data_IF_712167358779
#
_entry.id   IF_712167358779
#
_cell.length_a   1.000
_cell.length_b   1.000
_cell.length_c   1.000
_cell.angle_alpha   90.00
_cell.angle_beta   90.00
_cell.angle_gamma   90.00
#
_symmetry.space_group_name_H-M   'P 1'
#
loop_
_entity.id
_entity.type
_entity.pdbx_description
1 polymer ?
#
# COMPACT_ATOMS: atom_id res chain seq x y z
N UNK A 1 15.18 -23.68 -9.64
CA UNK A 1 14.86 -22.86 -8.87
C UNK A 1 14.22 -22.92 -7.85
N UNK A 2 14.83 -22.94 -6.23
CA UNK A 2 14.08 -23.59 -5.11
C UNK A 2 13.60 -22.33 -4.64
N UNK A 3 13.32 -22.44 -3.91
CA UNK A 3 11.70 -21.23 -3.51
C UNK A 3 12.80 -19.94 -2.44
N UNK A 4 13.95 -20.16 -2.22
CA UNK A 4 15.08 -19.19 -1.77
C UNK A 4 15.24 -18.53 -2.75
N UNK A 5 15.66 -19.27 -3.65
CA UNK A 5 16.23 -18.06 -4.92
C UNK A 5 15.39 -17.05 -5.90
N UNK A 6 13.87 -17.77 -5.28
CA UNK A 6 12.91 -17.04 -6.03
C UNK A 6 12.52 -15.80 -5.31
N UNK A 7 12.64 -16.12 -4.22
CA UNK A 7 12.57 -14.79 -3.00
C UNK A 7 13.69 -13.71 -3.05
N UNK A 8 14.81 -14.26 -3.16
CA UNK A 8 16.29 -13.39 -3.61
C UNK A 8 16.03 -12.88 -4.59
N UNK A 9 15.63 -13.42 -6.11
CA UNK A 9 15.83 -12.28 -7.17
C UNK A 9 14.59 -11.76 -7.04
N UNK A 10 13.11 -11.81 -6.72
CA UNK A 10 12.59 -10.96 -6.13
C UNK A 10 12.87 -9.79 -5.27
N UNK A 11 13.39 -10.26 -4.34
CA UNK A 11 14.16 -9.02 -3.57
C UNK A 11 15.26 -7.80 -4.40
N UNK A 12 15.73 -8.57 -4.99
CA UNK A 12 16.96 -7.72 -5.65
C UNK A 12 16.22 -7.44 -7.05
N UNK A 13 15.19 -7.64 -7.83
CA UNK A 13 14.55 -7.07 -8.63
C UNK A 13 13.62 -5.37 -8.07
N UNK A 14 13.49 -5.69 -6.89
CA UNK A 14 13.14 -4.47 -6.28
C UNK A 14 13.42 -3.43 -5.72
N UNK A 15 14.88 -3.96 -5.72
CA UNK A 15 15.98 -2.79 -5.09
C UNK A 15 15.93 -1.60 -5.95
N UNK A 16 15.95 -1.60 -7.11
CA UNK A 16 15.59 -0.59 -8.35
C UNK A 16 14.36 0.59 -7.98
N UNK A 17 13.09 -0.04 -8.10
CA UNK A 17 12.08 0.09 -7.21
C UNK A 17 11.82 0.92 -5.84
N UNK A 18 12.81 0.41 -5.00
CA UNK A 18 12.73 1.02 -3.73
C UNK A 18 12.59 2.63 -3.44
N UNK A 19 12.96 3.83 -4.23
CA UNK A 19 12.92 5.29 -4.25
C UNK A 19 11.01 5.22 -5.00
N UNK A 20 9.93 5.14 -3.88
CA UNK A 20 8.68 5.35 -4.34
C UNK A 20 8.34 6.91 -5.17
N UNK A 21 8.69 7.80 -4.53
CA UNK A 21 8.77 9.01 -5.20
C UNK A 21 9.14 8.88 -7.10
N UNK A 22 10.18 8.12 -7.28
CA UNK A 22 10.70 8.52 -8.40
C UNK A 22 9.91 7.45 -9.69
N UNK A 23 9.93 6.27 -9.25
CA UNK A 23 10.12 4.80 -9.52
C UNK A 23 8.50 4.20 -9.80
N UNK A 24 8.00 4.80 -9.22
CA UNK A 24 6.24 4.28 -9.08
C UNK A 24 4.86 5.41 -9.66
N UNK A 25 3.83 4.98 -10.63
CA UNK A 25 2.89 5.92 -10.64
C UNK A 25 1.95 6.59 -9.70
N UNK A 26 1.86 7.38 -10.05
CA UNK A 26 1.53 8.19 -8.66
C UNK A 26 0.29 9.27 -8.97
N UNK A 27 -0.77 9.40 -8.41
CA UNK A 27 -1.84 10.51 -8.73
C UNK A 27 -2.65 10.73 -7.35
N UNK A 28 -2.91 11.65 -7.36
CA UNK A 28 -3.72 12.61 -6.26
C UNK A 28 -5.31 12.14 -6.50
N UNK A 29 -5.86 12.15 -4.58
CA UNK A 29 -6.69 11.28 -4.46
C UNK A 29 -7.26 11.87 -3.23
N UNK A 30 -8.50 13.20 -3.21
CA UNK A 30 -9.18 13.47 -2.03
C UNK A 30 -9.79 12.37 -1.27
N UNK A 31 -9.21 12.37 -0.30
CA UNK A 31 -10.23 11.53 0.75
C UNK A 31 -11.06 12.39 1.59
N UNK A 32 -11.09 13.87 1.65
CA UNK A 32 -12.11 14.12 2.02
C UNK A 32 -13.44 14.33 1.08
N UNK A 33 -13.45 13.79 -0.25
CA UNK A 33 -14.92 14.21 -0.99
C UNK A 33 -16.08 13.08 -0.07
N UNK A 34 -16.86 13.98 -0.22
CA UNK A 34 -17.98 13.43 0.55
C UNK A 34 -18.63 11.94 -0.03
N UNK A 35 -19.12 11.26 1.27
CA UNK A 35 -19.39 9.69 0.06
C UNK A 35 -20.68 9.72 -0.63
N UNK A 36 -21.36 10.56 -0.70
CA UNK A 36 -22.03 10.80 -2.01
C UNK A 36 -21.96 10.48 -3.30
N UNK A 37 -19.99 11.63 -3.48
CA UNK A 37 -19.62 11.22 -4.48
C UNK A 37 -18.41 10.32 -4.35
N UNK A 38 -18.86 9.16 -4.09
CA UNK A 38 -17.94 7.70 -4.26
C UNK A 38 -17.96 7.39 -5.75
N UNK A 39 -18.32 7.35 -6.51
CA UNK A 39 -19.00 6.66 -7.58
C UNK A 39 -17.58 7.11 -8.60
N UNK A 40 -17.71 8.74 -8.11
CA UNK A 40 -16.37 9.48 -8.96
C UNK A 40 -14.94 9.03 -8.48
N UNK A 41 -15.11 9.32 -7.30
CA UNK A 41 -13.53 8.60 -6.60
C UNK A 41 -13.19 7.51 -7.00
N UNK A 42 -14.44 6.72 -7.18
CA UNK A 42 -13.93 4.75 -7.26
C UNK A 42 -13.71 5.23 -8.91
N UNK A 43 -14.43 5.62 -10.04
CA UNK A 43 -14.02 6.00 -11.73
C UNK A 43 -12.36 6.15 -11.43
N UNK A 44 -11.96 7.00 -10.66
CA UNK A 44 -10.86 7.52 -10.70
C UNK A 44 -9.81 6.73 -10.39
N UNK A 45 -10.28 6.42 -9.27
CA UNK A 45 -8.98 4.78 -8.73
C UNK A 45 -9.31 3.80 -9.75
N UNK A 46 -10.15 3.83 -10.79
CA UNK A 46 -10.05 2.70 -11.54
C UNK A 46 -9.05 2.61 -12.56
N UNK A 47 -9.26 4.06 -13.09
CA UNK A 47 -8.84 4.48 -14.74
C UNK A 47 -7.10 4.99 -14.10
N UNK A 48 -7.29 5.12 -12.71
CA UNK A 48 -5.71 5.48 -12.70
C UNK A 48 -4.92 3.68 -12.37
N UNK A 49 -5.67 3.07 -11.54
CA UNK A 49 -4.75 1.47 -11.44
C UNK A 49 -5.29 0.59 -12.11
N UNK A 50 -6.52 0.42 -12.62
CA UNK A 50 -7.14 -0.72 -12.75
C UNK A 50 -6.78 -2.02 -12.29
N UNK A 51 -7.19 -3.15 -12.51
CA UNK A 51 -6.93 -4.53 -12.25
C UNK A 51 -5.45 -4.84 -11.57
N UNK A 52 -5.17 -4.14 -10.66
CA UNK A 52 -2.97 -4.39 -10.61
C UNK A 52 -3.16 -5.20 -9.05
N UNK A 53 -1.95 -6.03 -9.48
CA UNK A 53 -1.61 -6.16 -7.90
C UNK A 53 0.03 -5.92 -7.43
N UNK A 54 -0.20 -5.54 -6.59
CA UNK A 54 1.58 -4.72 -6.22
C UNK A 54 1.58 -4.30 -5.01
N UNK A 55 2.01 -3.52 -5.03
CA UNK A 55 2.36 -2.44 -3.79
C UNK A 55 1.89 -0.81 -3.76
N UNK A 56 1.82 -0.81 -2.77
CA UNK A 56 1.37 0.69 -2.89
C UNK A 56 1.61 1.80 -1.65
N UNK A 57 1.23 3.46 -2.13
CA UNK A 57 1.82 4.35 -0.38
C UNK A 57 0.82 5.68 -1.02
N UNK A 58 0.39 5.90 0.31
CA UNK A 58 0.15 6.71 0.63
C UNK A 58 0.96 8.21 1.31
N UNK A 59 0.31 9.39 0.73
CA UNK A 59 1.76 10.65 0.90
C UNK A 59 0.35 11.78 1.45
N UNK A 60 0.80 12.50 2.13
CA UNK A 60 0.39 13.79 2.40
C UNK A 60 1.86 14.81 2.25
N UNK A 61 1.64 15.52 1.32
CA UNK A 61 2.85 16.16 1.02
C UNK A 61 4.32 15.33 0.84
N UNK A 62 5.01 15.43 1.93
CA UNK A 62 6.37 14.53 2.07
C UNK A 62 5.95 13.26 2.98
N UNK A 63 5.38 13.63 3.91
CA UNK A 63 4.61 12.75 4.69
C UNK A 63 4.22 11.28 4.75
N UNK A 64 4.97 10.46 4.49
CA UNK A 64 4.57 9.02 4.23
C UNK A 64 3.26 8.24 4.90
N UNK A 65 1.77 8.46 4.82
CA UNK A 65 0.92 8.02 5.73
C UNK A 65 0.95 6.59 6.08
N UNK A 66 0.73 5.87 4.60
CA UNK A 66 0.45 4.05 4.58
C UNK A 66 1.02 3.44 3.45
N UNK A 67 2.41 2.50 3.71
CA UNK A 67 2.20 1.17 2.82
C UNK A 67 1.54 0.36 2.79
N UNK A 68 1.22 -0.22 2.01
CA UNK A 68 0.93 -2.11 2.00
C UNK A 68 0.79 -2.36 0.50
N UNK A 69 0.37 -3.67 0.64
CA UNK A 69 0.40 -5.12 -0.75
C UNK A 69 -1.26 -5.09 -0.64
N UNK A 70 -1.25 -5.35 -1.85
CA UNK A 70 -2.70 -6.13 -2.52
C UNK A 70 -2.77 -6.87 -3.40
N UNK A 71 -3.58 -7.81 -3.76
CA UNK A 71 -4.03 -8.32 -4.87
C UNK A 71 -4.69 -7.78 -5.88
N UNK A 72 -5.49 -6.62 -5.80
CA UNK A 72 -6.34 -5.41 -6.47
C UNK A 72 -5.75 -4.56 -5.91
N UNK A 73 -4.82 -3.57 -5.95
CA UNK A 73 -4.46 -2.38 -5.38
C UNK A 73 -5.84 -0.80 -5.59
N UNK A 74 -6.33 -1.09 -6.47
CA UNK A 74 -7.64 -0.28 -6.48
C UNK A 74 -8.24 -0.88 -5.74
N UNK A 75 -8.85 -1.56 -5.03
CA UNK A 75 -9.62 -2.27 -3.53
C UNK A 75 -9.34 -1.71 -2.67
N UNK A 76 -8.20 -1.93 -2.15
CA UNK A 76 -7.29 -1.72 -0.95
C UNK A 76 -7.48 0.13 -0.96
N UNK A 77 -7.00 1.07 -1.84
CA UNK A 77 -6.98 2.30 -1.72
C UNK A 77 -8.79 2.65 -1.77
N UNK A 78 -9.67 2.45 -2.25
CA UNK A 78 -10.97 2.64 -1.64
C UNK A 78 -11.59 1.82 -0.61
N UNK A 79 -10.98 1.04 -0.33
CA UNK A 79 -11.10 1.07 1.09
C UNK A 79 -10.93 1.65 2.35
N UNK A 80 -9.49 2.57 2.02
CA UNK A 80 -8.57 3.38 2.29
C UNK A 80 -9.31 4.79 2.94
N UNK A 81 -10.29 4.69 1.67
CA UNK A 81 -11.50 5.91 1.09
C UNK A 81 -12.60 5.98 1.61
N UNK A 82 -13.08 4.76 2.11
CA UNK A 82 -13.92 4.11 2.65
C UNK A 82 -13.87 4.89 4.30
N UNK A 83 -13.01 4.25 4.63
CA UNK A 83 -12.44 3.82 6.30
C UNK A 83 -12.37 5.47 6.69
N UNK A 84 -11.65 7.31 5.50
CA UNK A 84 -11.64 8.33 6.00
C UNK A 84 -13.14 9.03 5.60
N UNK A 85 -14.18 8.50 5.36
CA UNK A 85 -15.10 8.80 5.37
C UNK A 85 -16.22 8.20 6.50
N UNK A 86 -15.47 7.42 7.72
CA UNK A 86 -15.99 6.37 8.40
C UNK A 86 -16.40 5.58 8.57
N UNK A 87 -16.28 4.44 6.70
CA UNK A 87 -17.79 3.67 6.89
C UNK A 87 -16.60 1.86 6.75
N UNK A 88 -15.52 2.41 7.47
CA UNK A 88 -14.62 0.57 7.60
C UNK A 88 -15.44 0.45 8.70
N UNK A 89 -15.38 -1.26 9.17
CA UNK A 89 -15.59 -1.99 10.05
C UNK A 89 -14.59 -1.36 11.50
N UNK A 90 -12.84 -1.39 11.00
CA UNK A 90 -11.97 -1.38 11.95
C UNK A 90 -12.26 -0.29 12.50
N UNK A 91 -12.30 0.39 13.67
CA UNK A 91 -12.52 1.90 14.19
C UNK A 91 -11.11 2.31 13.84
N UNK A 92 -9.85 1.85 14.19
CA UNK A 92 -8.60 2.39 13.62
C UNK A 92 -8.37 2.78 12.46
N UNK A 93 -8.66 2.33 11.33
CA UNK A 93 -8.84 2.83 10.40
C UNK A 93 -9.53 3.79 9.86
N UNK A 94 -10.88 4.03 10.52
CA UNK A 94 -11.64 4.82 10.67
C UNK A 94 -10.87 6.30 11.26
N UNK A 95 -10.44 5.97 12.44
CA UNK A 95 -9.72 7.15 12.93
C UNK A 95 -8.57 7.92 12.48
N UNK A 96 -7.32 6.84 11.67
CA UNK A 96 -6.29 7.08 11.13
C UNK A 96 -6.74 8.05 10.27
N UNK A 97 -7.93 7.32 9.03
CA UNK A 97 -7.72 7.95 7.84
C UNK A 97 -8.66 9.19 8.12
N UNK A 98 -9.02 9.21 8.99
CA UNK A 98 -9.90 10.44 9.43
C UNK A 98 -9.44 11.94 9.69
N UNK A 99 -8.14 11.10 10.33
CA UNK A 99 -7.42 12.27 10.78
C UNK A 99 -6.47 12.93 9.64
N UNK A 100 -6.17 11.65 8.68
CA UNK A 100 -5.21 12.08 7.38
C UNK A 100 -6.42 12.29 6.11
N UNK A 101 -7.65 12.97 6.46
CA UNK A 101 -8.92 13.45 5.26
C UNK A 101 -8.27 14.68 4.57
N UNK A 102 -8.01 14.38 2.81
CA UNK A 102 -7.66 15.63 2.42
C UNK A 102 -6.84 15.02 0.96
N UNK A 103 -6.16 15.85 0.17
CA UNK A 103 -5.54 15.79 -0.71
C UNK A 103 -4.07 15.13 -0.55
N UNK A 104 -4.33 13.42 -1.02
CA UNK A 104 -3.06 12.87 -0.93
C UNK A 104 -2.57 12.15 -2.12
N UNK A 105 -1.25 11.93 -2.10
CA UNK A 105 -0.31 11.68 -3.46
C UNK A 105 -0.90 9.86 -3.42
N UNK A 106 -1.50 9.35 -4.01
CA UNK A 106 -1.05 7.77 -3.86
C UNK A 106 -0.56 7.05 -5.36
N UNK A 107 1.10 6.54 -4.45
CA UNK A 107 1.88 5.72 -5.18
C UNK A 107 1.78 4.79 -5.50
N UNK A 108 1.85 3.91 -6.05
CA UNK A 108 1.60 2.70 -6.97
C UNK A 108 2.76 1.66 -7.81
N UNK A 109 3.15 0.71 -7.74
CA UNK A 109 3.76 -0.41 -8.61
C UNK A 109 3.23 -1.26 -8.91
N UNK A 110 3.16 -2.37 -10.03
CA UNK A 110 3.06 -3.41 -10.41
C UNK A 110 3.76 -4.24 -10.17
N UNK A 111 3.34 -5.80 -8.75
CA UNK A 111 4.81 -6.35 -8.56
C UNK A 111 4.31 -7.82 -7.94
N UNK A 112 4.19 -8.15 -9.33
CA UNK A 112 3.63 -10.18 -9.66
C UNK A 112 5.33 -10.70 -9.80
N UNK A 113 5.58 -11.38 -8.25
CA UNK A 113 7.20 -12.18 -8.35
C UNK A 113 6.36 -13.63 -8.04
N UNK A 114 6.98 -14.59 -9.16
CA UNK A 114 7.08 -15.96 -8.43
C UNK A 114 6.19 -16.94 -9.62
N UNK A 115 6.01 -17.56 -9.92
CA UNK A 115 4.99 -18.78 -10.47
C UNK A 115 3.51 -19.53 -9.70
N UNK A 116 3.70 -19.12 -8.42
CA UNK A 116 2.92 -19.28 -7.52
C UNK A 116 2.33 -18.00 -6.67
N UNK A 117 0.95 -18.24 -6.28
CA UNK A 117 0.38 -17.38 -5.35
C UNK A 117 0.78 -16.88 -3.95
N UNK A 118 1.59 -18.26 -3.30
CA UNK A 118 1.96 -18.28 -2.25
C UNK A 118 3.37 -17.57 -2.04
N UNK A 119 4.42 -17.41 -2.91
CA UNK A 119 5.67 -16.93 -2.82
C UNK A 119 5.60 -15.83 -3.41
N UNK A 120 4.52 -15.32 -4.31
CA UNK A 120 4.34 -14.30 -4.10
C UNK A 120 3.76 -13.29 -3.30
N UNK A 121 3.21 -13.45 -2.26
CA UNK A 121 2.58 -13.37 -1.01
C UNK A 121 3.48 -12.74 0.39
N UNK A 122 4.53 -13.73 0.25
CA UNK A 122 5.63 -14.01 1.42
C UNK A 122 6.63 -12.42 0.54
N UNK A 123 7.02 -12.62 -0.71
CA UNK A 123 8.10 -11.60 -1.13
C UNK A 123 7.41 -10.22 -0.73
N UNK A 124 5.84 -10.11 -1.49
CA UNK A 124 5.58 -8.89 -1.04
C UNK A 124 5.37 -8.49 0.51
N UNK A 125 5.40 -9.23 1.62
CA UNK A 125 5.38 -8.97 2.91
C UNK A 125 6.68 -8.37 2.90
N UNK A 126 7.79 -9.19 2.55
CA UNK A 126 9.29 -9.08 3.36
C UNK A 126 9.65 -7.42 2.26
N UNK A 127 9.05 -7.12 1.12
CA UNK A 127 9.22 -5.77 0.56
C UNK A 127 8.64 -4.63 1.30
N UNK A 128 7.24 -5.03 1.70
CA UNK A 128 6.64 -4.02 2.71
C UNK A 128 7.19 -3.60 3.87
N UNK A 129 7.89 -4.45 4.61
CA UNK A 129 8.90 -4.21 5.98
C UNK A 129 9.97 -3.36 5.55
N UNK A 130 10.76 -4.02 4.68
CA UNK A 130 11.80 -3.19 3.64
C UNK A 130 11.23 -1.58 3.68
N UNK A 131 10.15 -1.52 3.13
CA UNK A 131 9.52 0.08 2.93
C UNK A 131 9.15 0.58 4.02
N UNK A 132 8.60 -0.12 4.97
CA UNK A 132 7.90 -0.04 6.27
C UNK A 132 9.15 1.02 7.33
N UNK A 133 10.26 0.29 6.86
CA UNK A 133 11.46 0.74 7.74
C UNK A 133 12.06 1.84 7.36
N UNK A 134 12.10 1.57 6.16
CA UNK A 134 12.91 3.15 5.25
C UNK A 134 12.14 4.47 4.60
N UNK A 135 10.57 4.32 5.03
CA UNK A 135 9.60 5.43 5.24
C UNK A 135 8.99 5.80 6.31
N UNK A 136 9.34 4.66 7.41
CA UNK A 136 8.54 5.36 8.76
C UNK A 136 7.17 5.48 8.61
N UNK A 137 6.34 5.17 8.20
CA UNK A 137 4.70 5.75 7.63
C UNK A 137 4.02 5.91 9.06
N UNK A 138 3.30 6.79 9.23
CA UNK A 138 2.36 7.17 9.82
C UNK A 138 1.90 6.26 10.76
N UNK A 139 0.92 5.30 10.25
CA UNK A 139 0.26 4.28 10.34
C UNK A 139 1.25 3.14 11.08
N UNK A 140 1.24 2.85 12.45
CA UNK A 140 1.80 1.90 13.20
C UNK A 140 1.00 0.69 12.86
N UNK A 141 0.95 -0.10 11.64
CA UNK A 141 0.05 -1.15 12.12
C UNK A 141 1.42 -2.59 12.75
N UNK A 142 0.81 -2.03 14.29
CA UNK A 142 0.89 -3.27 15.04
C UNK A 142 0.68 -4.63 14.62
N UNK A 143 1.95 -5.57 13.87
CA UNK A 143 1.62 -6.88 13.25
C UNK A 143 2.17 -7.37 14.66
N UNK A 144 1.37 -8.29 15.27
CA UNK A 144 1.94 -8.61 16.43
C UNK A 144 3.41 -9.26 16.39
N UNK A 145 3.92 -8.77 17.65
CA UNK A 145 5.23 -8.74 17.43
C UNK A 145 6.34 -10.01 17.00
N UNK A 146 6.74 -10.02 15.71
CA UNK A 146 7.69 -11.58 15.93
C UNK A 146 8.34 -11.06 16.58
N UNK A 147 8.75 -12.28 17.70
CA UNK A 147 9.54 -11.76 19.17
C UNK A 147 10.90 -11.45 18.32
N UNK A 148 11.34 -10.36 19.46
CA UNK A 148 12.67 -9.58 18.84
C UNK A 148 13.62 -10.68 20.03
N UNK A 149 14.54 -11.56 18.56
CA UNK A 149 15.34 -12.21 18.87
C UNK A 149 16.12 -11.55 19.73
N UNK A 150 16.46 -11.11 21.14
CA UNK A 150 17.74 -10.49 21.78
C UNK A 150 18.82 -11.25 21.20
N UNK A 151 20.12 -11.09 21.02
CA UNK A 151 21.46 -11.60 20.65
C UNK A 151 21.98 -11.21 22.13
#
# INVERSE_FOLDING_TARGET
>A
MNEFESIADGILKFKEKSDIEKEWNSFHLDFSTPFEFKKDVYNKINQEIGKTAGLYSIFDGKDCLYIGTGKNIADRIKSHYKAAQGKDNAKRWNEFFRENNGINTIYWTQFNIGQNQKQSHKIREIIENILEIKYKPKFEYKKDSLPLVQY
#
